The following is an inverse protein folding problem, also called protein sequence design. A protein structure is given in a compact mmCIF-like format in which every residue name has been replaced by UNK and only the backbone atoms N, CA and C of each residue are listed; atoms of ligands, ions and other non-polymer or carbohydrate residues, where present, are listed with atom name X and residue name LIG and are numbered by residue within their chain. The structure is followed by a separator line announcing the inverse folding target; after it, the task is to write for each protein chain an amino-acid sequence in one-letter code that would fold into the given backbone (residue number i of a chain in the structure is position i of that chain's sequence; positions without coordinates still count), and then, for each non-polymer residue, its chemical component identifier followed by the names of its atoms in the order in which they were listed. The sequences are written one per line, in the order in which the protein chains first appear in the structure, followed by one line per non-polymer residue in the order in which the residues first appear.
data_IF_957921703021
#
_entry.id   IF_957921703021
#
_cell.length_a   1.000
_cell.length_b   1.000
_cell.length_c   1.000
_cell.angle_alpha   90.00
_cell.angle_beta   90.00
_cell.angle_gamma   90.00
#
_symmetry.space_group_name_H-M   'P 1'
#
loop_
_entity.id
_entity.type
_entity.pdbx_description
1 polymer ?
#
# COMPACT_ATOMS: atom_id res chain seq x y z
N UNK A 1 5.44 -32.86 31.85
CA UNK A 1 5.07 -31.37 31.70
C UNK A 1 6.31 -30.52 32.73
N UNK A 2 6.95 -31.15 33.55
CA UNK A 2 7.57 -30.09 34.08
C UNK A 2 9.20 -29.87 33.39
N UNK A 3 9.01 -30.52 32.37
CA UNK A 3 10.36 -30.40 31.78
C UNK A 3 10.26 -28.92 30.72
N UNK A 4 8.93 -28.80 30.38
CA UNK A 4 8.61 -27.94 29.23
C UNK A 4 9.37 -26.30 30.04
N UNK A 5 8.22 -26.14 31.14
CA UNK A 5 8.16 -25.13 31.87
C UNK A 5 9.79 -24.72 32.35
N UNK A 6 10.51 -25.54 32.39
CA UNK A 6 12.15 -25.26 32.68
C UNK A 6 13.23 -24.68 31.59
N UNK A 7 12.24 -24.97 30.20
CA UNK A 7 12.97 -24.37 28.90
C UNK A 7 12.41 -22.71 29.07
N UNK A 8 11.81 -22.18 29.47
CA UNK A 8 11.65 -21.45 29.99
C UNK A 8 12.20 -20.18 30.61
N UNK A 9 13.27 -20.47 31.77
CA UNK A 9 14.52 -19.71 32.23
C UNK A 9 15.27 -20.48 32.05
N UNK A 10 15.21 -19.78 30.59
CA UNK A 10 16.80 -19.49 30.02
C UNK A 10 17.26 -17.89 30.29
N UNK A 11 18.07 -18.03 31.29
CA UNK A 11 18.31 -16.79 31.90
C UNK A 11 19.63 -15.97 31.25
N UNK A 12 19.41 -16.15 29.58
CA UNK A 12 20.39 -15.53 28.67
C UNK A 12 19.39 -14.74 27.86
N UNK A 13 18.27 -13.99 28.26
CA UNK A 13 17.40 -13.28 27.34
C UNK A 13 17.96 -11.80 27.67
N UNK A 14 19.24 -11.37 26.85
CA UNK A 14 19.79 -9.79 26.71
C UNK A 14 18.12 -9.51 26.48
N UNK A 15 17.80 -8.40 26.96
CA UNK A 15 16.77 -7.45 26.44
C UNK A 15 17.25 -6.61 25.26
N UNK A 16 17.29 -7.31 24.43
CA UNK A 16 17.61 -6.31 22.78
C UNK A 16 16.67 -5.44 22.07
N UNK A 17 16.15 -4.60 22.21
CA UNK A 17 15.49 -3.66 22.21
C UNK A 17 15.08 -3.53 21.01
N UNK A 18 13.71 -5.00 21.14
CA UNK A 18 13.22 -5.64 19.83
C UNK A 18 11.82 -4.35 19.25
N UNK A 19 11.57 -3.04 19.87
CA UNK A 19 10.96 -2.08 18.85
C UNK A 19 11.97 -1.15 18.28
N UNK A 20 13.35 -1.13 18.24
CA UNK A 20 14.07 -0.33 17.63
C UNK A 20 14.54 -1.18 16.23
N UNK A 21 14.36 -2.66 16.82
CA UNK A 21 14.72 -3.38 15.78
C UNK A 21 13.41 -3.50 14.33
N UNK A 22 12.13 -3.44 15.14
CA UNK A 22 10.71 -3.45 14.40
C UNK A 22 10.79 -2.19 13.56
N UNK A 23 11.38 -0.59 14.19
CA UNK A 23 11.19 0.33 13.58
C UNK A 23 12.32 0.35 12.08
N UNK A 24 13.72 -0.62 12.18
CA UNK A 24 14.48 -0.76 11.05
C UNK A 24 13.69 -1.40 10.04
N UNK A 25 12.48 -1.92 9.81
CA UNK A 25 11.73 -3.04 8.71
C UNK A 25 10.30 -2.33 8.85
N UNK A 26 9.81 -1.53 9.68
CA UNK A 26 8.71 -0.79 8.92
C UNK A 26 8.40 -0.44 8.05
N UNK A 27 9.76 0.40 7.64
CA UNK A 27 9.86 1.46 6.03
C UNK A 27 8.63 0.87 5.11
N UNK A 28 8.81 -0.31 4.43
CA UNK A 28 8.44 -1.11 3.40
C UNK A 28 7.15 -1.27 3.39
N UNK A 29 6.70 -1.77 5.02
CA UNK A 29 5.08 -1.48 5.30
C UNK A 29 4.53 -0.33 5.02
N UNK A 30 4.99 1.00 5.70
CA UNK A 30 4.66 1.89 5.49
C UNK A 30 4.28 2.62 3.92
N UNK A 31 5.26 2.13 2.82
CA UNK A 31 5.30 2.36 1.95
C UNK A 31 3.58 2.19 1.49
N UNK A 32 3.54 0.77 1.32
CA UNK A 32 2.70 0.07 0.74
C UNK A 32 1.59 0.70 1.51
N UNK A 33 1.04 0.91 2.98
CA UNK A 33 -0.10 1.61 3.57
C UNK A 33 -0.15 2.54 2.56
N UNK A 34 0.66 3.92 2.70
CA UNK A 34 -0.11 5.28 2.01
C UNK A 34 -0.66 4.82 0.63
N UNK A 35 -0.19 4.19 -0.02
CA UNK A 35 -0.90 3.59 -1.53
C UNK A 35 -2.37 3.19 -0.94
N UNK A 36 -2.88 3.00 -0.03
CA UNK A 36 -4.42 3.02 -0.17
C UNK A 36 -5.13 3.50 0.76
N UNK A 37 -4.24 4.50 1.36
CA UNK A 37 -4.99 5.79 1.43
C UNK A 37 -5.08 6.66 0.94
N UNK A 38 -5.69 6.72 -0.71
CA UNK A 38 -5.31 7.44 -1.43
C UNK A 38 -6.77 8.38 -1.65
N UNK A 39 -6.55 9.33 -2.34
CA UNK A 39 -7.90 10.27 -2.53
C UNK A 39 -8.75 9.49 -3.06
N UNK A 40 -8.66 8.39 -4.45
CA UNK A 40 -9.64 7.25 -5.25
C UNK A 40 -10.31 6.71 -4.33
N UNK A 41 -9.93 6.20 -2.88
CA UNK A 41 -9.95 5.24 -1.86
C UNK A 41 -10.98 6.19 -0.97
N UNK A 42 -10.81 7.46 -0.70
CA UNK A 42 -12.08 8.56 -0.31
C UNK A 42 -12.89 8.81 -0.61
N UNK A 43 -12.91 8.71 -1.94
CA UNK A 43 -13.48 8.99 -2.95
C UNK A 43 -15.34 8.03 -2.42
N UNK A 44 -14.80 6.76 -2.98
CA UNK A 44 -15.31 5.09 -2.83
C UNK A 44 -16.44 5.32 -1.50
N UNK A 45 -15.25 5.30 -0.27
CA UNK A 45 -15.67 5.01 1.19
C UNK A 45 -17.00 6.59 1.43
N UNK A 46 -16.40 7.60 0.83
CA UNK A 46 -17.15 8.90 1.28
C UNK A 46 -18.55 8.39 0.34
N UNK A 47 -18.81 8.55 -1.09
CA UNK A 47 -20.25 7.93 -1.73
C UNK A 47 -20.83 6.80 -0.98
N UNK A 48 -20.32 5.84 -0.35
CA UNK A 48 -20.98 4.88 -0.11
C UNK A 48 -21.04 5.01 1.30
N UNK A 49 -20.38 6.04 2.26
CA UNK A 49 -21.12 6.31 3.40
C UNK A 49 -21.87 7.40 3.46
N UNK A 50 -21.89 7.82 2.43
CA UNK A 50 -23.16 9.29 2.31
C UNK A 50 -25.14 8.57 1.68
N UNK A 51 -24.50 7.28 0.62
CA UNK A 51 -25.53 6.16 0.33
C UNK A 51 -26.02 5.42 1.56
N UNK A 52 -25.19 4.75 2.35
CA UNK A 52 -25.34 3.42 3.03
C UNK A 52 -24.97 3.48 4.34
N UNK A 53 -24.73 4.88 4.76
CA UNK A 53 -24.42 5.24 5.79
C UNK A 53 -23.51 3.87 6.69
N UNK A 54 -23.57 3.97 7.81
CA UNK A 54 -22.75 2.47 8.38
C UNK A 54 -22.72 1.26 8.41
N UNK A 55 -23.69 0.97 7.18
CA UNK A 55 -24.27 -0.64 6.54
C UNK A 55 -22.54 -1.18 6.01
N UNK A 56 -22.32 -0.47 5.38
CA UNK A 56 -20.92 -0.68 4.45
C UNK A 56 -19.76 -0.81 5.57
N UNK A 57 -20.16 -0.94 6.76
CA UNK A 57 -18.65 -0.63 7.68
C UNK A 57 -17.88 -1.98 7.74
N UNK A 58 -18.69 -3.08 8.27
CA UNK A 58 -17.93 -4.47 7.85
C UNK A 58 -17.03 -4.96 6.74
N UNK A 59 -18.11 -4.30 5.62
CA UNK A 59 -17.43 -4.39 4.24
C UNK A 59 -15.83 -3.80 4.14
N UNK A 60 -15.56 -2.85 4.48
CA UNK A 60 -14.41 -1.94 4.53
C UNK A 60 -13.47 -2.85 5.83
N UNK A 61 -13.68 -3.41 7.23
CA UNK A 61 -13.07 -3.81 7.92
C UNK A 61 -12.73 -5.29 7.09
N UNK A 62 -13.25 -6.42 6.65
CA UNK A 62 -13.10 -7.09 5.59
C UNK A 62 -12.23 -7.02 4.84
N UNK A 63 -12.29 -6.01 3.83
CA UNK A 63 -11.40 -5.62 2.67
C UNK A 63 -10.35 -5.70 3.15
N UNK A 64 -9.68 -5.20 4.26
CA UNK A 64 -8.85 -4.16 5.07
C UNK A 64 -8.10 -5.66 5.88
N UNK A 65 -9.01 -6.90 5.85
CA UNK A 65 -8.39 -8.17 6.53
C UNK A 65 -7.40 -9.16 4.98
N UNK A 66 -8.53 -8.94 4.32
CA UNK A 66 -7.90 -9.10 3.13
C UNK A 66 -6.82 -8.71 2.58
N UNK A 67 -6.56 -7.49 2.50
CA UNK A 67 -5.52 -6.52 2.04
C UNK A 67 -4.46 -7.09 2.83
N UNK A 68 -4.08 -7.26 4.25
CA UNK A 68 -3.34 -7.41 4.74
C UNK A 68 -2.17 -8.60 4.79
N UNK A 69 -3.97 -10.32 4.30
CA UNK A 69 -3.32 -11.08 3.84
C UNK A 69 -2.10 -11.45 2.68
N UNK A 70 -3.07 -10.63 1.67
CA UNK A 70 -2.69 -10.80 0.32
C UNK A 70 -1.41 -9.82 0.40
N UNK A 71 -0.94 -8.64 1.55
CA UNK A 71 0.40 -7.97 1.50
C UNK A 71 1.34 -8.50 2.20
N UNK A 72 0.91 -9.62 2.91
CA UNK A 72 1.64 -11.02 3.83
C UNK A 72 2.59 -11.73 2.95
N UNK A 73 1.43 -12.14 2.20
CA UNK A 73 1.93 -12.95 1.07
C UNK A 73 3.38 -12.61 0.16
N UNK A 74 2.59 -11.35 -0.53
CA UNK A 74 3.80 -10.51 -1.42
C UNK A 74 5.04 -10.18 -1.20
N UNK A 75 4.64 -9.73 0.65
CA UNK A 75 6.38 -9.34 1.09
C UNK A 75 7.11 -11.01 1.46
N UNK A 76 6.65 -12.09 2.03
CA UNK A 76 7.34 -13.45 2.09
C UNK A 76 7.46 -14.07 0.88
N UNK A 77 7.19 -13.80 -0.17
CA UNK A 77 7.62 -14.37 -1.58
C UNK A 77 8.56 -13.36 -1.99
N UNK A 78 8.86 -11.81 -1.79
CA UNK A 78 10.00 -11.25 -1.89
C UNK A 78 11.11 -11.63 -1.24
N UNK A 79 10.95 -11.87 0.28
CA UNK A 79 11.98 -12.07 1.11
C UNK A 79 12.20 -13.48 0.68
N UNK A 80 11.68 -14.58 0.51
CA UNK A 80 12.08 -16.20 0.44
C UNK A 80 13.23 -16.07 -1.19
N UNK A 81 12.30 -15.33 -2.00
CA UNK A 81 12.86 -15.47 -3.62
C UNK A 81 13.65 -14.43 -3.75
N UNK A 82 13.87 -13.43 -3.13
CA UNK A 82 14.72 -12.60 -3.27
C UNK A 82 14.50 -11.76 -4.55
N UNK A 83 13.11 -11.88 -5.08
CA UNK A 83 12.45 -11.04 -6.36
C UNK A 83 11.21 -10.51 -6.02
N UNK A 84 11.08 -9.82 -6.98
CA UNK A 84 9.37 -8.55 -6.90
C UNK A 84 8.51 -9.88 -7.49
N UNK A 85 7.26 -9.09 -7.09
CA UNK A 85 6.23 -10.05 -7.81
C UNK A 85 6.01 -9.73 -9.80
N UNK A 86 6.75 -8.82 -10.00
CA UNK A 86 6.58 -8.54 -11.29
C UNK A 86 7.80 -10.11 -11.94
N UNK A 87 8.53 -9.88 -11.41
CA UNK A 87 9.76 -10.79 -11.67
C UNK A 87 9.80 -12.22 -11.72
N UNK A 88 8.74 -12.73 -10.34
CA UNK A 88 8.38 -13.72 -10.01
C UNK A 88 7.12 -14.75 -11.19
N UNK A 89 6.08 -13.08 -11.37
CA UNK A 89 5.27 -13.67 -12.32
C UNK A 89 5.68 -14.33 -13.95
N UNK A 90 6.68 -13.38 -14.50
CA UNK A 90 7.53 -13.51 -15.60
C UNK A 90 7.90 -14.74 -15.34
N UNK A 91 9.04 -15.02 -14.40
CA UNK A 91 9.33 -16.06 -14.14
C UNK A 91 8.86 -17.77 -14.42
N UNK A 92 7.49 -17.45 -13.02
CA UNK A 92 7.12 -18.69 -12.96
C UNK A 92 5.86 -18.79 -13.89
N UNK A 93 4.99 -18.19 -14.62
CA UNK A 93 4.62 -18.18 -15.41
C UNK A 93 4.56 -18.25 -17.00
N UNK A 94 3.29 -18.58 -17.94
CA UNK A 94 3.47 -18.45 -18.83
C UNK A 94 3.77 -17.35 -19.56
N UNK A 95 4.39 -16.89 -20.86
CA UNK A 95 4.52 -16.16 -21.24
C UNK A 95 3.46 -15.06 -21.78
N UNK A 96 2.76 -15.58 -22.10
CA UNK A 96 1.10 -14.94 -22.79
C UNK A 96 0.35 -14.57 -21.12
N UNK A 97 0.37 -15.21 -20.06
CA UNK A 97 -0.43 -14.94 -19.11
C UNK A 97 0.35 -14.04 -18.44
N UNK A 98 1.70 -13.62 -17.82
CA UNK A 98 2.77 -12.94 -17.46
C UNK A 98 2.97 -11.24 -18.63
N UNK A 99 2.34 -11.57 -19.40
CA UNK A 99 2.39 -9.89 -20.11
C UNK A 99 0.61 -9.40 -19.95
N UNK A 100 -0.41 -10.04 -19.61
CA UNK A 100 -1.34 -9.97 -19.52
C UNK A 100 -1.88 -9.26 -18.40
N UNK A 101 -0.99 -9.58 -17.50
CA UNK A 101 -0.59 -9.40 -15.50
C UNK A 101 0.22 -8.29 -15.87
N UNK A 102 1.35 -7.98 -16.28
CA UNK A 102 1.80 -6.81 -16.18
C UNK A 102 1.24 -5.65 -17.09
N UNK A 103 0.75 -5.92 -17.91
CA UNK A 103 0.17 -4.69 -18.92
C UNK A 103 -1.16 -4.21 -17.98
N UNK A 104 -1.94 -5.27 -17.20
CA UNK A 104 -3.05 -4.38 -16.42
C UNK A 104 -2.35 -3.76 -14.64
N UNK A 105 -1.41 -4.70 -14.10
CA UNK A 105 -0.84 -3.97 -13.39
C UNK A 105 -0.13 -2.54 -13.72
N UNK A 106 0.39 -2.55 -15.02
CA UNK A 106 1.00 -1.04 -15.58
C UNK A 106 -0.28 0.05 -15.64
N UNK A 107 -1.12 -0.59 -16.48
CA UNK A 107 -2.83 0.27 -16.37
C UNK A 107 -3.27 0.71 -15.33
N UNK A 108 -3.24 -0.15 -14.30
CA UNK A 108 -3.44 0.43 -13.29
C UNK A 108 -2.91 1.03 -12.12
N UNK A 109 -1.17 1.32 -12.18
CA UNK A 109 -0.88 2.11 -11.69
C UNK A 109 -1.09 3.75 -12.48
N UNK A 110 -0.99 3.88 -13.42
CA UNK A 110 -1.39 4.97 -14.45
C UNK A 110 -2.59 5.23 -13.77
N UNK A 111 -3.65 4.28 -13.56
CA UNK A 111 -4.74 5.03 -13.14
C UNK A 111 -5.05 5.20 -11.56
N UNK A 112 -3.75 5.12 -10.68
CA UNK A 112 -3.62 5.63 -9.65
C UNK A 112 -3.66 6.68 -9.40
N UNK A 113 -2.30 6.99 -10.12
CA UNK A 113 -1.13 8.29 -10.21
C UNK A 113 -2.21 9.39 -11.02
N UNK A 114 -3.46 9.03 -11.54
CA UNK A 114 -4.17 9.76 -12.11
C UNK A 114 -5.26 10.77 -11.14
N UNK A 115 -5.88 9.83 -10.16
CA UNK A 115 -6.46 9.54 -9.37
C UNK A 115 -5.33 10.92 -8.07
N UNK A 116 -4.38 10.32 -7.41
CA UNK A 116 -3.87 11.02 -6.66
C UNK A 116 -3.08 12.70 -7.60
N UNK A 117 -3.10 12.83 -8.51
CA UNK A 117 -3.15 13.86 -9.22
C UNK A 117 -4.57 14.94 -9.39
N UNK A 118 -5.64 14.68 -9.44
CA UNK A 118 -6.92 14.66 -9.24
C UNK A 118 -7.15 15.24 -8.01
N UNK A 119 -7.26 14.51 -6.68
CA UNK A 119 -7.08 14.41 -5.47
C UNK A 119 -6.43 15.55 -5.04
N UNK A 120 -5.06 15.95 -5.71
CA UNK A 120 -3.91 17.05 -5.11
C UNK A 120 -4.47 18.45 -5.87
N UNK A 121 -5.02 18.21 -6.73
CA UNK A 121 -5.95 19.79 -7.61
C UNK A 121 -7.01 19.71 -6.89
N UNK A 122 -7.89 18.99 -6.25
CA UNK A 122 -9.08 19.04 -5.42
C UNK A 122 -8.71 19.62 -4.31
N UNK A 123 -7.86 19.58 -3.42
CA UNK A 123 -7.27 19.72 -2.80
C UNK A 123 -6.63 21.28 -2.29
N UNK A 124 -6.02 21.70 -3.70
CA UNK A 124 -5.59 22.74 -4.04
C UNK A 124 -6.87 24.05 -4.30
N UNK A 125 -7.58 23.27 -5.00
CA UNK A 125 -9.35 24.17 -5.19
C UNK A 125 -9.43 24.29 -3.62
N UNK A 126 -9.89 23.43 -2.80
CA UNK A 126 -10.48 23.60 -1.51
C UNK A 126 -9.99 24.57 -0.71
N UNK A 127 -7.76 24.19 -0.17
CA UNK A 127 -7.46 25.26 0.28
C UNK A 127 -7.15 26.48 -0.06
N UNK A 128 -6.94 27.01 -1.31
CA UNK A 128 -6.74 28.32 -2.32
C UNK A 128 -7.13 28.65 -3.47
N UNK A 129 -8.70 28.00 -3.49
CA UNK A 129 -9.83 28.30 -4.85
C UNK A 129 -8.73 28.47 -6.17
N UNK A 130 -7.59 27.51 -6.11
CA UNK A 130 -7.25 27.98 -7.31
C UNK A 130 -8.05 27.12 -8.76
N UNK A 131 -8.28 27.09 -9.70
CA UNK A 131 -8.70 26.56 -10.35
C UNK A 131 -7.89 25.06 -10.86
N UNK A 132 -9.12 23.87 -11.05
CA UNK A 132 -8.60 22.48 -10.57
C UNK A 132 -7.50 22.08 -12.30
N UNK A 133 -7.69 22.74 -13.19
CA UNK A 133 -6.79 22.61 -14.18
C UNK A 133 -5.16 23.23 -14.11
N UNK A 134 -5.03 24.18 -13.26
CA UNK A 134 -3.88 24.69 -12.95
C UNK A 134 -3.61 24.47 -11.50
N UNK A 135 -4.44 23.77 -11.03
CA UNK A 135 -4.09 22.96 -9.79
C UNK A 135 -3.33 21.36 -10.08
N UNK A 136 -3.84 20.67 -10.98
CA UNK A 136 -3.42 19.54 -11.36
C UNK A 136 -1.67 19.82 -12.71
N UNK A 137 -1.42 20.73 -12.89
CA UNK A 137 0.15 20.89 -13.66
C UNK A 137 0.22 21.29 -12.24
N UNK A 138 0.32 22.09 -11.63
CA UNK A 138 1.15 21.86 -10.54
C UNK A 138 1.71 21.03 -9.64
N UNK A 139 0.62 20.17 -9.30
CA UNK A 139 0.63 19.03 -8.43
C UNK A 139 1.48 18.07 -9.55
N UNK A 140 1.75 17.95 -11.01
CA UNK A 140 2.45 17.08 -11.66
C UNK A 140 3.82 17.78 -11.34
N UNK A 141 4.31 19.12 -12.25
CA UNK A 141 4.98 19.97 -11.99
C UNK A 141 6.37 19.48 -10.20
N UNK A 142 5.35 19.53 -9.23
CA UNK A 142 5.75 19.17 -8.48
C UNK A 142 6.12 17.91 -7.83
N UNK A 143 5.43 16.88 -8.26
CA UNK A 143 5.41 15.15 -8.48
C UNK A 143 7.12 14.71 -9.18
N UNK A 144 7.12 15.74 -10.63
CA UNK A 144 7.98 15.48 -11.45
C UNK A 144 9.18 16.09 -10.61
N UNK A 145 9.10 17.15 -10.01
CA UNK A 145 10.43 17.62 -9.62
C UNK A 145 10.88 16.52 -8.27
N UNK A 146 10.45 15.82 -7.37
CA UNK A 146 10.15 15.19 -6.58
C UNK A 146 10.80 13.71 -6.93
N UNK A 147 10.66 13.04 -8.59
CA UNK A 147 10.90 12.12 -9.27
C UNK A 147 12.14 12.16 -9.62
N UNK A 148 12.44 13.10 -9.87
CA UNK A 148 14.14 13.61 -10.35
C UNK A 148 15.19 14.00 -9.53
N UNK A 149 14.45 14.31 -8.16
CA UNK A 149 15.73 14.82 -7.42
C UNK A 149 16.15 13.98 -6.25
#
# INVERSE_FOLDING_TARGET
MLSFLKNLDNKNHRPTFGALKILKYIGPGLLVTVGFIDPGNWASNIAAGSEFGFTLLWMVTLSTIMLIILQHNVAHLGIATGLCLAEAATKYTKPWASRSILTTAMMASVSTSLAEILGGAIALQMLFNIPIPTGAILVVIFVAIMLFT
#
